data_IF_038429878711
#
_entry.id   IF_038429878711
#
_cell.length_a   1.000
_cell.length_b   1.000
_cell.length_c   1.000
_cell.angle_alpha   90.00
_cell.angle_beta   90.00
_cell.angle_gamma   90.00
#
_symmetry.space_group_name_H-M   'P 1'
#
loop_
_entity.id
_entity.type
_entity.pdbx_description
1 polymer ?
#
# COMPACT_ATOMS: atom_id res chain seq x y z
N UNK A 1 -14.13 31.48 17.16
CA UNK A 1 -14.39 30.40 17.18
C UNK A 1 -14.27 29.31 17.71
N UNK A 2 -12.83 29.01 17.36
CA UNK A 2 -12.05 27.86 17.78
C UNK A 2 -12.08 27.93 19.46
N UNK A 3 -12.05 28.82 20.03
CA UNK A 3 -11.81 29.10 21.71
C UNK A 3 -13.19 28.48 22.31
N UNK A 4 -14.47 28.72 21.21
CA UNK A 4 -15.97 28.73 21.84
C UNK A 4 -15.56 26.68 21.74
N UNK A 5 -15.16 26.01 20.72
CA UNK A 5 -14.94 24.71 20.66
C UNK A 5 -14.19 23.80 21.59
N UNK A 6 -12.92 24.83 21.99
CA UNK A 6 -12.20 23.93 23.08
C UNK A 6 -12.77 23.71 24.51
N UNK A 7 -14.00 24.85 24.61
CA UNK A 7 -14.72 24.75 26.03
C UNK A 7 -15.85 23.98 26.46
N UNK A 8 -16.21 22.90 25.02
CA UNK A 8 -17.46 22.41 25.21
C UNK A 8 -16.96 21.02 24.43
N UNK A 9 -15.91 20.53 24.23
CA UNK A 9 -15.66 19.47 23.65
C UNK A 9 -13.92 18.51 24.35
N UNK A 10 -13.37 17.99 24.80
CA UNK A 10 -12.40 17.36 25.07
C UNK A 10 -11.31 16.58 24.00
N UNK A 11 -11.00 18.04 23.35
CA UNK A 11 -10.38 17.91 21.98
C UNK A 11 -9.13 19.06 22.28
N UNK A 12 -7.98 18.24 22.38
CA UNK A 12 -6.76 19.46 22.50
C UNK A 12 -6.76 20.01 20.94
N UNK A 13 -5.70 20.94 21.08
CA UNK A 13 -5.29 21.68 19.67
C UNK A 13 -3.64 21.07 19.76
N UNK A 14 -2.95 20.68 18.55
CA UNK A 14 -1.72 20.60 18.59
C UNK A 14 -0.97 21.18 17.26
N UNK A 15 -0.29 22.41 17.99
CA UNK A 15 0.41 22.97 16.77
C UNK A 15 1.85 23.53 16.33
N UNK A 16 2.37 23.30 15.11
CA UNK A 16 3.82 23.00 14.49
C UNK A 16 4.18 24.56 15.78
N UNK A 17 5.46 24.33 16.30
CA UNK A 17 6.45 25.25 16.52
C UNK A 17 6.88 25.89 15.98
N UNK A 18 6.52 25.83 14.59
CA UNK A 18 6.97 27.50 13.20
C UNK A 18 5.41 27.33 12.26
N UNK A 19 5.38 28.31 11.61
CA UNK A 19 4.53 28.37 10.78
C UNK A 19 4.76 27.59 9.73
N UNK A 20 3.70 26.70 9.30
CA UNK A 20 3.16 26.22 8.26
C UNK A 20 3.17 27.03 6.52
N UNK A 21 2.40 27.66 6.88
CA UNK A 21 1.85 28.37 6.23
C UNK A 21 3.07 29.80 5.57
N UNK A 22 3.22 30.31 4.55
CA UNK A 22 4.83 31.09 3.56
C UNK A 22 4.12 31.39 3.25
N UNK A 23 3.45 32.39 2.51
CA UNK A 23 2.71 33.23 1.45
C UNK A 23 3.89 34.11 0.47
N UNK A 24 3.52 33.73 -0.81
CA UNK A 24 5.05 34.28 -1.85
C UNK A 24 4.66 35.99 -1.71
N UNK A 25 3.73 36.61 -1.82
CA UNK A 25 3.00 37.86 -1.48
C UNK A 25 4.32 38.77 -0.19
N UNK A 26 4.94 39.55 -0.69
CA UNK A 26 5.75 40.15 -0.05
C UNK A 26 4.99 41.05 1.34
N UNK A 27 3.50 41.37 0.87
CA UNK A 27 2.98 42.35 2.16
C UNK A 27 1.95 40.90 2.84
N UNK A 28 2.35 39.80 3.25
CA UNK A 28 1.71 38.78 3.73
C UNK A 28 2.85 38.37 4.97
N UNK A 29 2.50 37.72 6.31
CA UNK A 29 3.30 37.37 6.69
C UNK A 29 3.43 35.40 6.68
N UNK A 30 4.29 35.08 7.14
CA UNK A 30 3.83 33.19 7.41
C UNK A 30 3.02 33.69 8.80
N UNK A 31 2.23 32.42 8.52
CA UNK A 31 0.85 32.08 9.76
C UNK A 31 0.75 30.17 9.84
N UNK A 32 0.36 29.96 11.17
CA UNK A 32 -0.32 29.27 11.63
C UNK A 32 -1.64 29.34 11.57
N UNK A 33 -1.79 28.56 10.10
CA UNK A 33 -3.28 27.95 9.33
C UNK A 33 -3.25 26.57 9.65
N UNK A 34 -2.25 25.61 9.55
CA UNK A 34 -2.84 24.18 9.70
C UNK A 34 -2.64 23.87 11.20
N UNK A 35 -3.23 22.75 11.77
CA UNK A 35 -2.83 22.43 13.12
C UNK A 35 -3.58 21.18 13.05
N UNK A 36 -3.78 20.42 13.98
CA UNK A 36 -4.48 19.54 14.70
C UNK A 36 -5.52 19.48 15.46
N UNK A 37 -6.80 18.84 15.26
CA UNK A 37 -7.41 18.40 16.29
C UNK A 37 -7.57 17.46 16.29
N UNK A 38 -7.48 16.70 18.22
CA UNK A 38 -7.61 15.43 18.66
C UNK A 38 -8.17 15.50 19.31
N UNK A 39 -8.51 13.73 19.93
CA UNK A 39 -8.93 13.41 21.77
C UNK A 39 -8.22 12.75 21.92
N UNK A 40 -6.79 12.71 21.94
CA UNK A 40 -5.59 11.90 22.25
C UNK A 40 -5.46 12.20 23.81
N UNK A 41 -5.41 11.26 24.44
CA UNK A 41 -5.36 10.71 25.98
C UNK A 41 -4.03 11.15 26.49
N UNK A 42 -3.74 12.35 27.57
CA UNK A 42 -2.86 13.00 27.97
C UNK A 42 -1.49 11.81 27.88
N UNK A 43 -1.42 10.81 28.25
CA UNK A 43 -0.47 10.10 28.48
C UNK A 43 0.22 9.08 27.14
N UNK A 44 -0.59 9.76 25.69
CA UNK A 44 0.30 9.18 24.47
C UNK A 44 1.13 10.19 23.97
N UNK A 45 2.21 10.18 24.46
CA UNK A 45 3.76 11.35 23.87
C UNK A 45 3.63 11.27 22.45
N UNK A 46 3.33 12.37 21.82
CA UNK A 46 3.48 12.86 20.18
C UNK A 46 4.25 13.87 20.07
N UNK A 47 4.57 13.94 18.75
CA UNK A 47 5.80 14.74 18.55
C UNK A 47 5.20 15.46 16.69
N UNK A 48 5.04 16.99 16.60
CA UNK A 48 4.94 17.45 15.74
C UNK A 48 5.96 18.02 14.56
N UNK A 49 5.99 17.73 13.49
CA UNK A 49 7.26 18.40 13.09
C UNK A 49 6.85 18.97 11.56
N UNK A 50 7.16 19.96 11.00
CA UNK A 50 7.29 20.61 9.63
C UNK A 50 8.04 19.78 8.48
N UNK A 51 7.33 19.48 7.87
CA UNK A 51 8.06 18.12 6.62
C UNK A 51 8.19 19.17 5.40
N UNK A 52 9.60 19.98 5.31
CA UNK A 52 9.65 20.65 4.04
C UNK A 52 9.70 20.15 2.65
N UNK A 53 8.95 19.01 2.54
CA UNK A 53 9.07 17.96 1.37
C UNK A 53 8.45 18.32 0.14
N UNK A 54 7.06 19.71 -0.07
CA UNK A 54 6.43 19.12 -0.60
C UNK A 54 6.36 21.15 -1.43
N UNK A 55 6.31 21.53 -2.89
CA UNK A 55 6.87 23.13 -3.20
C UNK A 55 5.58 23.68 -3.05
N UNK A 56 4.56 23.51 -2.06
CA UNK A 56 3.21 24.47 -2.07
C UNK A 56 3.78 25.69 -1.23
N UNK A 57 2.88 26.82 -0.82
CA UNK A 57 3.07 27.67 0.14
C UNK A 57 3.04 27.06 1.20
N UNK A 58 1.64 26.11 1.33
CA UNK A 58 1.73 25.13 3.16
C UNK A 58 2.95 24.07 2.94
N UNK A 59 3.30 23.85 4.29
CA UNK A 59 4.26 22.87 4.88
C UNK A 59 3.49 21.93 5.19
N UNK A 60 3.20 20.94 5.19
CA UNK A 60 2.92 19.61 5.53
C UNK A 60 3.51 19.60 7.21
N UNK A 61 2.09 19.38 8.10
CA UNK A 61 2.83 19.04 9.28
C UNK A 61 2.52 17.30 9.53
N UNK A 62 3.36 17.17 10.42
CA UNK A 62 3.62 15.74 10.67
C UNK A 62 3.52 15.06 12.40
N UNK A 63 2.22 14.67 12.48
CA UNK A 63 1.68 14.20 13.89
C UNK A 63 1.90 12.84 13.94
N UNK A 64 3.73 12.43 14.68
CA UNK A 64 3.77 11.55 15.45
C UNK A 64 3.40 10.77 16.48
N UNK A 65 2.72 9.71 16.55
CA UNK A 65 2.39 9.19 17.97
C UNK A 65 2.98 7.85 18.29
N UNK A 66 3.63 7.74 19.67
CA UNK A 66 4.03 6.46 19.89
C UNK A 66 3.12 5.47 20.51
N UNK A 67 2.61 4.68 19.40
CA UNK A 67 1.44 3.99 19.92
C UNK A 67 1.94 2.18 20.07
N UNK A 68 1.17 1.40 20.49
CA UNK A 68 1.27 -0.07 20.24
C UNK A 68 0.08 -0.22 18.82
N UNK A 69 0.60 -0.36 18.32
CA UNK A 69 -0.65 -1.26 17.51
C UNK A 69 -0.73 -2.60 17.32
N UNK A 70 -1.81 -3.23 17.88
CA UNK A 70 -1.92 -4.36 17.65
C UNK A 70 -2.21 -4.44 16.33
N UNK A 71 -1.55 -5.58 15.24
CA UNK A 71 -2.61 -5.90 14.15
C UNK A 71 -3.62 -6.62 14.79
N UNK A 72 -4.70 -6.14 13.90
CA UNK A 72 -6.13 -7.35 14.39
C UNK A 72 -5.56 -8.52 13.59
N UNK A 73 -5.61 -9.97 14.35
CA UNK A 73 -5.66 -10.89 13.36
C UNK A 73 -6.12 -11.10 12.31
N UNK A 74 -5.51 -11.62 11.24
CA UNK A 74 -6.40 -11.62 9.95
C UNK A 74 -7.33 -12.67 10.34
N UNK A 75 -8.39 -12.78 9.73
CA UNK A 75 -9.77 -13.24 9.69
C UNK A 75 -9.43 -14.54 9.40
N UNK A 76 -10.03 -15.46 10.32
CA UNK A 76 -9.31 -17.24 10.28
C UNK A 76 -10.12 -17.43 8.88
N UNK A 77 -9.15 -18.37 8.05
CA UNK A 77 -8.93 -18.69 6.52
C UNK A 77 -8.59 -19.84 6.72
N UNK A 78 -9.20 -20.85 5.75
CA UNK A 78 -9.04 -22.19 5.74
C UNK A 78 -7.41 -22.46 5.12
N UNK A 79 -6.77 -21.18 3.79
CA UNK A 79 -5.39 -21.65 4.02
C UNK A 79 -4.69 -20.42 4.48
N UNK A 80 -3.68 -20.81 4.88
CA UNK A 80 -2.63 -19.82 5.68
C UNK A 80 -1.98 -19.25 4.29
N UNK A 81 -1.95 -19.35 3.24
CA UNK A 81 -1.40 -18.15 1.69
C UNK A 81 -1.89 -19.32 0.47
N UNK A 82 -1.11 -18.68 -0.37
CA UNK A 82 -1.07 -19.37 -1.88
C UNK A 82 -1.06 -20.94 -1.50
N UNK A 83 -2.13 -21.57 -2.02
CA UNK A 83 -1.68 -23.10 -1.87
C UNK A 83 -1.16 -23.55 -3.09
N UNK A 84 -0.09 -24.36 -3.02
CA UNK A 84 0.45 -25.04 -4.24
C UNK A 84 -0.48 -26.47 -4.52
N UNK A 85 -0.77 -26.54 -5.44
CA UNK A 85 -2.18 -26.84 -6.21
C UNK A 85 -1.26 -28.72 -6.80
N UNK A 86 -0.28 -28.51 -6.63
CA UNK A 86 0.45 -29.87 -7.44
C UNK A 86 0.58 -31.04 -5.88
N UNK A 87 0.84 -30.09 -5.19
CA UNK A 87 1.45 -30.81 -3.65
C UNK A 87 -0.06 -31.16 -2.93
N UNK A 88 -1.47 -30.40 -3.13
CA UNK A 88 -2.37 -30.75 -2.60
C UNK A 88 -3.03 -31.87 -3.41
N UNK A 89 -2.92 -31.52 -4.61
CA UNK A 89 -3.41 -32.86 -5.35
C UNK A 89 -2.22 -34.33 -4.80
N UNK A 90 -1.19 -34.44 -5.28
CA UNK A 90 -0.98 -35.59 -4.36
C UNK A 90 -0.88 -36.00 -2.98
N UNK A 91 -1.09 -34.59 -2.03
CA UNK A 91 -1.63 -35.23 -0.95
C UNK A 91 -2.75 -35.92 -0.77
N UNK A 92 -4.26 -35.32 -1.48
CA UNK A 92 -5.25 -35.57 -2.08
C UNK A 92 -5.45 -37.37 -2.39
N UNK A 93 -4.43 -37.42 -3.01
CA UNK A 93 -4.39 -39.00 -3.88
C UNK A 93 -3.92 -39.79 -2.84
N UNK A 94 -3.09 -39.50 -2.26
CA UNK A 94 -2.26 -40.20 -1.24
C UNK A 94 -3.05 -40.55 0.08
N UNK A 95 -4.44 -39.41 0.66
CA UNK A 95 -5.06 -39.41 1.85
C UNK A 95 -6.22 -40.21 1.32
N UNK A 96 -6.59 -39.90 0.02
CA UNK A 96 -8.25 -40.58 -0.24
C UNK A 96 -8.43 -41.97 0.01
N UNK A 97 -8.75 -42.48 1.05
CA UNK A 97 -9.38 -44.17 0.94
C UNK A 97 -10.61 -44.09 0.45
N UNK A 98 -10.99 -45.24 -0.11
CA UNK A 98 -12.04 -45.32 -1.36
C UNK A 98 -12.95 -46.52 -0.29
N UNK A 99 -11.99 -47.25 0.54
CA UNK A 99 -13.04 -48.40 1.06
C UNK A 99 -13.71 -48.12 2.47
N UNK A 100 -15.09 -47.06 2.49
CA UNK A 100 -15.55 -46.64 3.23
C UNK A 100 -17.18 -47.30 3.17
N UNK A 101 -17.57 -47.72 4.21
CA UNK A 101 -18.89 -49.07 4.49
C UNK A 101 -19.81 -47.39 4.65
N UNK A 102 -20.79 -47.74 3.86
CA UNK A 102 -21.86 -46.80 4.01
C UNK A 102 -23.18 -47.21 4.36
N UNK A 103 -23.35 -48.43 4.99
CA UNK A 103 -24.20 -49.54 5.70
C UNK A 103 -25.18 -48.85 6.32
N UNK A 104 -24.60 -47.68 7.31
CA UNK A 104 -25.28 -47.04 8.67
C UNK A 104 -25.02 -45.40 8.48
N UNK A 105 -26.34 -44.69 9.00
CA UNK A 105 -26.30 -43.41 9.35
C UNK A 105 -24.61 -43.09 9.32
N UNK A 106 -24.31 -43.74 10.72
CA UNK A 106 -23.04 -43.14 11.48
C UNK A 106 -22.18 -42.99 10.56
N UNK A 107 -21.86 -44.67 9.64
CA UNK A 107 -21.07 -44.64 8.79
C UNK A 107 -20.96 -43.52 7.35
N UNK A 108 -21.56 -42.94 7.08
CA UNK A 108 -21.83 -42.23 6.49
C UNK A 108 -21.36 -40.64 6.80
N UNK A 109 -22.06 -40.21 8.16
CA UNK A 109 -21.67 -39.37 8.90
C UNK A 109 -19.77 -39.30 9.14
N UNK A 110 -19.76 -40.61 9.10
CA UNK A 110 -17.69 -40.79 9.24
C UNK A 110 -17.02 -40.35 7.82
N UNK A 111 -17.54 -40.59 6.95
CA UNK A 111 -17.19 -40.75 5.66
C UNK A 111 -17.48 -38.82 5.79
N UNK A 112 -18.28 -38.22 5.32
CA UNK A 112 -18.06 -36.85 5.08
C UNK A 112 -17.72 -35.89 6.22
N UNK A 113 -17.37 -36.52 7.37
CA UNK A 113 -16.35 -36.31 8.24
C UNK A 113 -14.64 -36.68 7.93
N UNK A 114 -14.56 -37.59 7.56
CA UNK A 114 -13.30 -37.82 6.61
C UNK A 114 -12.99 -36.84 5.73
N UNK A 115 -13.82 -36.69 4.58
CA UNK A 115 -13.52 -35.92 3.42
C UNK A 115 -13.13 -34.60 4.11
N UNK A 116 -14.08 -34.03 4.71
CA UNK A 116 -13.44 -32.30 5.07
C UNK A 116 -12.46 -32.54 6.25
N UNK A 117 -12.38 -33.20 6.68
CA UNK A 117 -11.02 -33.55 7.83
C UNK A 117 -9.48 -33.83 6.76
N UNK A 118 -9.72 -34.20 5.62
CA UNK A 118 -8.78 -34.85 4.43
C UNK A 118 -8.17 -32.82 3.82
N UNK A 119 -9.98 -33.15 3.21
CA UNK A 119 -9.47 -31.29 2.34
C UNK A 119 -9.30 -30.46 3.12
N UNK A 120 -9.63 -29.87 4.48
CA UNK A 120 -8.56 -29.04 5.25
C UNK A 120 -7.31 -29.28 5.86
N UNK A 121 -7.17 -30.69 5.82
CA UNK A 121 -5.75 -31.17 6.29
C UNK A 121 -4.60 -31.06 4.89
N UNK A 122 -5.11 -31.33 3.96
CA UNK A 122 -4.51 -30.94 2.65
C UNK A 122 -4.39 -29.64 2.30
N UNK A 123 -5.12 -28.40 2.60
CA UNK A 123 -4.80 -27.10 2.12
C UNK A 123 -3.94 -26.75 3.40
N UNK A 124 -4.09 -26.98 4.66
CA UNK A 124 -3.14 -26.40 5.30
C UNK A 124 -1.55 -26.67 5.35
N UNK A 125 -1.06 -28.03 4.55
CA UNK A 125 0.34 -28.85 4.44
C UNK A 125 0.54 -28.21 2.97
N UNK A 126 -0.41 -27.95 2.45
CA UNK A 126 0.29 -27.60 1.17
C UNK A 126 0.01 -25.92 0.99
N UNK A 127 -0.23 -25.33 1.70
CA UNK A 127 -0.82 -23.77 2.00
C UNK A 127 0.74 -23.25 2.54
N UNK A 128 1.59 -22.42 1.84
CA UNK A 128 2.38 -22.06 2.20
C UNK A 128 2.21 -20.63 3.29
N UNK A 129 2.35 -20.77 4.72
CA UNK A 129 2.13 -19.26 5.46
C UNK A 129 3.00 -18.47 4.71
N UNK A 130 2.23 -17.41 4.42
CA UNK A 130 2.93 -15.87 4.12
C UNK A 130 3.51 -15.91 4.81
N UNK A 131 4.92 -16.34 5.18
CA UNK A 131 6.10 -15.61 6.19
C UNK A 131 5.89 -13.94 5.88
N UNK A 132 5.81 -13.64 7.22
CA UNK A 132 5.61 -12.29 7.49
C UNK A 132 7.36 -11.87 7.14
N UNK A 133 7.93 -11.88 6.25
CA UNK A 133 8.76 -11.12 5.85
C UNK A 133 8.29 -10.15 4.99
N UNK A 134 8.39 -8.80 6.63
CA UNK A 134 8.41 -7.55 6.34
C UNK A 134 8.37 -7.31 5.00
N UNK A 135 6.84 -7.12 4.18
CA UNK A 135 6.34 -6.10 3.13
C UNK A 135 7.10 -4.88 3.29
N UNK A 136 7.85 -4.45 3.84
CA UNK A 136 8.35 -3.30 4.47
C UNK A 136 9.79 -3.65 3.24
N UNK A 137 10.17 -4.97 2.75
CA UNK A 137 11.14 -5.03 1.53
C UNK A 137 9.65 -5.01 0.75
N UNK A 138 9.52 -3.38 0.45
CA UNK A 138 9.11 -2.71 -0.83
C UNK A 138 11.22 -2.52 -1.07
N UNK A 139 11.20 -3.41 -2.66
CA UNK A 139 12.51 -2.91 -2.78
C UNK A 139 12.15 -1.50 -3.74
N UNK A 140 12.09 -0.90 -2.57
CA UNK A 140 12.07 1.00 -3.24
C UNK A 140 13.19 0.52 -3.85
N UNK A 141 12.77 1.59 -5.17
CA UNK A 141 14.11 1.34 -6.00
C UNK A 141 14.57 2.62 -5.28
N UNK A 142 15.95 2.06 -4.25
CA UNK A 142 16.13 3.30 -3.87
C UNK A 142 16.83 4.75 -4.60
N UNK A 143 16.32 6.08 -4.35
CA UNK A 143 16.79 7.03 -5.14
C UNK A 143 18.49 6.59 -4.73
N UNK A 144 19.28 6.70 -6.12
CA UNK A 144 21.00 6.66 -5.64
C UNK A 144 21.10 7.87 -4.96
N UNK A 145 21.86 7.58 -4.03
CA UNK A 145 22.10 8.31 -2.80
C UNK A 145 23.04 9.52 -3.02
N UNK A 146 23.64 10.00 -4.04
CA UNK A 146 23.83 11.13 -4.86
C UNK A 146 22.93 12.01 -4.90
N UNK A 147 21.62 11.73 -5.23
CA UNK A 147 20.00 12.10 -6.00
C UNK A 147 19.29 12.46 -4.72
N UNK A 148 19.56 11.58 -3.32
CA UNK A 148 19.16 11.35 -1.77
C UNK A 148 19.73 12.70 -1.28
N UNK A 149 21.00 12.95 -1.39
CA UNK A 149 21.82 14.26 -0.81
C UNK A 149 21.33 15.54 -1.46
N UNK A 150 21.04 15.01 -3.04
CA UNK A 150 20.43 16.67 -3.66
C UNK A 150 19.19 16.98 -3.30
N UNK A 151 18.84 16.04 -2.85
CA UNK A 151 17.31 16.63 -2.85
C UNK A 151 17.45 16.78 -1.25
N UNK A 152 18.21 16.46 -0.04
CA UNK A 152 18.68 17.33 1.01
C UNK A 152 18.98 18.87 0.92
N UNK A 153 20.29 18.36 -0.01
CA UNK A 153 20.42 20.06 -0.15
C UNK A 153 19.43 20.89 -0.47
N UNK A 154 18.42 20.47 -1.55
CA UNK A 154 17.45 21.21 -2.07
C UNK A 154 16.44 22.07 -1.52
N UNK A 155 15.81 20.93 0.52
CA UNK A 155 15.23 21.43 0.81
C UNK A 155 15.84 22.55 1.79
N UNK A 156 17.15 22.00 2.02
CA UNK A 156 17.56 23.44 3.01
C UNK A 156 17.86 24.47 2.37
N UNK A 157 18.36 24.62 1.11
CA UNK A 157 17.77 25.95 0.25
C UNK A 157 16.57 26.53 0.13
N UNK A 158 16.24 25.66 0.26
CA UNK A 158 13.91 26.46 -0.27
C UNK A 158 13.66 26.67 1.54
N UNK A 159 14.27 26.12 2.49
CA UNK A 159 14.01 26.52 4.08
C UNK A 159 15.06 28.16 4.33
N UNK A 160 16.05 28.01 3.69
CA UNK A 160 16.44 29.25 3.40
C UNK A 160 16.33 30.43 3.17
N UNK A 161 15.68 29.77 2.03
CA UNK A 161 14.86 31.09 1.11
C UNK A 161 13.15 31.47 1.78
N UNK A 162 13.06 30.79 2.45
CA UNK A 162 11.83 30.74 2.72
C UNK A 162 11.79 31.86 4.12
N UNK A 163 12.93 31.66 4.87
CA UNK A 163 12.81 31.96 5.87
C UNK A 163 13.91 34.11 5.62
N UNK A 164 14.59 33.95 4.77
CA UNK A 164 15.46 35.27 4.47
C UNK A 164 15.10 36.05 3.07
N UNK A 165 14.45 35.50 2.31
CA UNK A 165 14.06 35.77 1.06
C UNK A 165 15.06 36.12 -0.07
N UNK A 166 16.28 35.48 0.04
CA UNK A 166 17.26 35.56 -0.31
C UNK A 166 17.20 35.75 -2.03
N UNK A 167 17.72 35.94 -2.88
CA UNK A 167 17.83 35.45 -3.95
C UNK A 167 18.42 34.38 -4.41
N UNK A 168 20.23 34.24 -4.29
CA UNK A 168 21.04 33.99 -3.87
C UNK A 168 20.25 32.37 -4.03
N UNK A 169 19.89 32.00 -2.38
CA UNK A 169 19.13 30.50 -1.93
C UNK A 169 18.30 30.37 -2.85
N UNK A 170 17.10 31.62 -3.60
CA UNK A 170 16.09 30.81 -4.48
C UNK A 170 16.63 30.28 -5.69
N UNK A 171 18.09 30.97 -6.04
CA UNK A 171 18.63 30.70 -7.50
C UNK A 171 19.24 28.87 -7.72
N UNK A 172 20.14 28.75 -5.63
CA UNK A 172 20.82 27.54 -5.61
C UNK A 172 19.33 26.17 -5.52
N UNK A 173 18.04 27.01 -5.09
CA UNK A 173 16.89 25.78 -5.12
C UNK A 173 16.94 25.79 -6.57
N UNK A 174 16.32 26.58 -7.26
CA UNK A 174 15.83 26.15 -8.65
C UNK A 174 17.25 25.52 -9.23
N UNK A 175 18.30 26.36 -9.36
CA UNK A 175 19.43 25.12 -9.96
C UNK A 175 19.14 23.43 -9.32
N UNK A 176 19.49 23.20 -7.82
CA UNK A 176 18.92 22.02 -7.84
C UNK A 176 17.81 20.90 -7.85
N UNK A 177 16.44 21.60 -7.85
CA UNK A 177 15.63 21.35 -8.51
C UNK A 177 15.90 21.13 -10.20
N UNK A 178 16.30 21.79 -10.99
CA UNK A 178 16.94 21.17 -11.97
C UNK A 178 17.70 20.37 -12.79
N UNK A 179 18.57 20.33 -11.60
CA UNK A 179 19.74 19.26 -11.42
C UNK A 179 19.05 17.63 -10.95
N UNK A 180 18.03 17.83 -9.93
CA UNK A 180 17.70 16.57 -9.62
C UNK A 180 16.62 16.06 -10.65
N UNK A 181 16.03 16.89 -11.53
CA UNK A 181 14.95 16.80 -12.29
C UNK A 181 15.51 15.50 -13.72
N UNK A 182 16.58 16.40 -13.86
CA UNK A 182 17.53 15.53 -15.45
C UNK A 182 18.07 14.34 -14.91
N UNK A 183 18.66 14.06 -13.21
CA UNK A 183 19.03 12.98 -12.10
C UNK A 183 18.12 11.63 -12.81
N UNK A 184 16.85 12.14 -12.34
CA UNK A 184 16.38 11.15 -11.98
C UNK A 184 15.45 10.66 -13.00
N UNK A 185 15.76 11.61 -14.31
CA UNK A 185 15.30 11.29 -15.76
C UNK A 185 16.18 9.92 -16.21
N UNK A 186 17.76 10.47 -16.10
CA UNK A 186 18.73 9.61 -16.52
C UNK A 186 18.44 7.95 -15.71
N UNK A 187 18.58 8.33 -14.49
CA UNK A 187 18.13 7.16 -13.50
C UNK A 187 16.59 6.46 -14.43
N UNK A 188 15.87 6.65 -14.18
CA UNK A 188 14.71 6.07 -15.03
C UNK A 188 15.23 5.57 -16.35
N UNK A 189 15.51 6.34 -17.10
CA UNK A 189 15.63 5.69 -18.71
C UNK A 189 16.82 5.01 -18.31
N UNK A 190 17.75 4.39 -17.35
CA UNK A 190 18.73 3.51 -17.46
C UNK A 190 18.00 1.99 -16.85
N UNK A 191 17.27 2.48 -15.80
CA UNK A 191 16.31 1.56 -14.94
C UNK A 191 15.27 0.46 -15.89
N UNK A 192 14.45 1.69 -17.05
CA UNK A 192 13.96 1.10 -17.72
C UNK A 192 14.63 -0.20 -19.21
N UNK A 193 16.00 0.51 -19.70
CA UNK A 193 16.95 0.04 -20.54
C UNK A 193 17.04 -1.34 -19.74
N UNK A 194 17.60 -1.54 -18.58
CA UNK A 194 18.22 -2.87 -18.31
C UNK A 194 17.09 -3.69 -18.04
N UNK A 195 15.65 -3.15 -17.89
CA UNK A 195 14.42 -3.87 -17.45
C UNK A 195 13.98 -4.57 -18.53
N UNK A 196 13.99 -3.72 -19.71
CA UNK A 196 13.74 -4.01 -21.16
C UNK A 196 14.94 -5.32 -21.53
N UNK A 197 15.52 -4.70 -21.44
CA UNK A 197 17.03 -6.19 -21.75
C UNK A 197 16.81 -7.67 -21.21
N UNK A 198 16.27 -7.25 -19.92
CA UNK A 198 16.69 -8.71 -19.14
C UNK A 198 14.96 -9.76 -19.30
N UNK A 199 13.93 -8.82 -20.09
CA UNK A 199 12.57 -9.49 -20.58
C UNK A 199 13.18 -11.32 -21.29
N UNK A 200 12.62 -12.57 -20.56
CA UNK A 200 12.81 -13.23 -21.42
C UNK A 200 10.97 -13.91 -22.02
N UNK A 201 10.90 -14.61 -22.74
CA UNK A 201 9.56 -15.76 -22.90
C UNK A 201 9.58 -17.01 -21.76
N UNK A 202 10.78 -17.30 -21.11
CA UNK A 202 10.60 -18.51 -20.81
C UNK A 202 9.95 -18.05 -19.33
N UNK A 203 9.83 -16.98 -18.58
CA UNK A 203 9.42 -16.57 -16.79
C UNK A 203 7.97 -15.68 -17.39
N UNK A 204 7.57 -15.50 -18.54
CA UNK A 204 6.47 -14.58 -19.08
C UNK A 204 6.62 -13.09 -18.59
N UNK A 205 7.96 -12.79 -18.26
CA UNK A 205 8.08 -11.08 -17.68
C UNK A 205 7.56 -10.67 -19.45
N UNK A 206 7.81 -11.10 -20.14
CA UNK A 206 7.69 -10.54 -21.76
C UNK A 206 6.19 -10.32 -22.18
N UNK A 207 5.60 -11.10 -21.77
CA UNK A 207 4.35 -11.44 -22.06
C UNK A 207 3.68 -10.35 -20.90
N UNK A 208 3.64 -10.55 -19.71
CA UNK A 208 3.23 -9.88 -18.24
C UNK A 208 3.45 -8.31 -18.52
N UNK A 209 5.05 -7.66 -19.09
CA UNK A 209 5.10 -6.05 -19.52
C UNK A 209 4.68 -5.47 -20.74
N UNK A 210 4.54 -6.61 -21.70
CA UNK A 210 3.58 -5.95 -23.12
C UNK A 210 2.41 -6.13 -22.69
N UNK A 211 1.51 -6.91 -22.27
CA UNK A 211 0.28 -6.85 -21.75
C UNK A 211 0.42 -5.41 -20.81
N UNK A 212 0.76 -5.07 -19.79
CA UNK A 212 0.75 -4.03 -19.03
C UNK A 212 1.28 -2.75 -20.11
N UNK A 213 1.96 -2.47 -20.74
CA UNK A 213 2.03 -1.70 -21.53
C UNK A 213 1.28 -1.36 -22.56
N UNK A 214 0.33 -2.12 -23.65
CA UNK A 214 -0.78 -2.02 -24.53
C UNK A 214 -2.12 -1.81 -23.43
N UNK A 215 -1.94 -2.00 -21.99
CA UNK A 215 -3.42 -1.56 -20.99
C UNK A 215 -4.23 -2.73 -21.71
N UNK A 216 -4.39 -3.85 -22.97
CA UNK A 216 -5.54 -4.37 -23.39
C UNK A 216 -6.30 -4.92 -21.75
N UNK A 217 -7.39 -4.33 -21.75
CA UNK A 217 -8.74 -4.88 -20.79
C UNK A 217 -9.44 -5.76 -21.59
N UNK A 218 -9.02 -7.22 -21.45
CA UNK A 218 -10.55 -7.93 -21.51
C UNK A 218 -11.59 -7.61 -21.18
N UNK A 219 -12.63 -7.17 -21.94
CA UNK A 219 -14.06 -7.20 -21.66
C UNK A 219 -14.63 -8.20 -21.43
N UNK A 220 -14.88 -8.49 -20.22
CA UNK A 220 -15.74 -10.12 -19.76
C UNK A 220 -16.96 -9.39 -20.24
N UNK A 221 -17.82 -9.99 -21.25
CA UNK A 221 -19.25 -10.11 -21.67
C UNK A 221 -20.09 -10.34 -20.00
N UNK A 222 -21.11 -9.18 -20.24
CA UNK A 222 -22.10 -9.56 -18.54
C UNK A 222 -22.42 -10.97 -18.65
N UNK A 223 -22.68 -11.50 -17.77
CA UNK A 223 -23.13 -12.93 -17.68
C UNK A 223 -24.73 -12.85 -18.01
N UNK A 224 -25.09 -13.43 -18.99
CA UNK A 224 -26.34 -14.03 -19.52
C UNK A 224 -27.28 -15.08 -19.72
N UNK A 225 -28.19 -15.37 -19.04
CA UNK A 225 -28.54 -16.61 -19.29
C UNK A 225 -29.03 -16.99 -20.67
N UNK A 226 -29.54 -18.02 -20.80
CA UNK A 226 -29.95 -19.13 -22.36
C UNK A 226 -31.24 -18.00 -23.17
N UNK A 227 -31.76 -17.19 -22.25
CA UNK A 227 -32.41 -16.61 -22.58
C UNK A 227 -32.29 -14.91 -23.25
N UNK A 228 -30.76 -14.74 -22.91
CA UNK A 228 -30.53 -13.67 -23.02
C UNK A 228 -30.30 -12.51 -22.00
N UNK A 229 -30.99 -12.39 -21.05
CA UNK A 229 -31.14 -11.78 -19.79
C UNK A 229 -29.80 -11.60 -19.09
N UNK A 230 -29.82 -10.13 -18.66
CA UNK A 230 -28.57 -10.19 -17.97
C UNK A 230 -28.53 -10.74 -16.19
N UNK A 231 -27.36 -11.87 -15.94
CA UNK A 231 -27.62 -11.45 -14.35
C UNK A 231 -27.24 -10.82 -13.74
N UNK A 232 -27.92 -10.14 -12.71
CA UNK A 232 -27.59 -9.33 -12.19
C UNK A 232 -27.06 -9.33 -10.59
N UNK A 233 -27.83 -10.42 -9.97
CA UNK A 233 -28.05 -10.55 -8.61
C UNK A 233 -26.76 -12.02 -8.21
N UNK A 234 -26.41 -11.97 -7.05
CA UNK A 234 -24.94 -13.05 -6.83
C UNK A 234 -25.81 -14.44 -7.11
N UNK A 235 -27.37 -14.87 -6.72
CA UNK A 235 -28.15 -15.80 -6.68
C UNK A 235 -28.24 -16.26 -8.20
N UNK A 236 -28.65 -15.56 -9.31
CA UNK A 236 -28.61 -15.36 -10.52
C UNK A 236 -27.39 -15.95 -10.86
N UNK A 237 -26.38 -15.23 -10.80
CA UNK A 237 -24.87 -15.64 -11.37
C UNK A 237 -24.38 -17.12 -10.93
N UNK A 238 -24.68 -17.64 -9.22
CA UNK A 238 -24.71 -18.63 -8.89
C UNK A 238 -25.52 -19.47 -9.64
N UNK A 239 -26.40 -19.53 -10.48
CA UNK A 239 -27.69 -20.80 -10.89
C UNK A 239 -27.06 -21.08 -12.57
N UNK A 240 -25.92 -20.03 -12.67
CA UNK A 240 -25.55 -20.15 -14.47
C UNK A 240 -24.24 -21.19 -14.25
N UNK A 241 -23.83 -21.27 -13.55
CA UNK A 241 -22.77 -22.10 -13.61
C UNK A 241 -22.78 -23.77 -12.81
#
# INVERSE_FOLDING_TARGET
MLQKITKNTPYIFISPKGPPYWPQHHNRHPDILDFFLSSLPRHIKHSVNNLNDLSSDHIPILLTTIASIEPTPPHPSLPQGPIKWDEFSEIMQNTTYLNISFKNKEDIESAARNLVTSIQSAIFKSSNPKTQSSKHNTSNQSLPINITNLISEKRRARSRWQKYHYPSDKNLYNHLANTIKKLILKHKCEYFKNKYQSLNQIDDSLWKTTKNLLRIKEQLPPITDSDGSLAISDIEKANLF
#
